data_IF_639296414634
#
_entry.id   IF_639296414634
#
_cell.length_a   1.000
_cell.length_b   1.000
_cell.length_c   1.000
_cell.angle_alpha   90.00
_cell.angle_beta   90.00
_cell.angle_gamma   90.00
#
_symmetry.space_group_name_H-M   'P 1'
#
loop_
_entity.id
_entity.type
_entity.pdbx_description
1 polymer ?
#
# COMPACT_ATOMS: atom_id res chain seq x y z
N UNK A 1 -19.20 2.08 -13.42
CA UNK A 1 -18.55 1.92 -12.09
C UNK A 1 -17.23 1.43 -11.85
N UNK A 2 -16.66 1.67 -10.59
CA UNK A 2 -15.24 1.19 -10.88
C UNK A 2 -14.59 0.79 -9.90
N UNK A 3 -15.56 -0.08 -8.77
CA UNK A 3 -15.49 -0.54 -7.58
C UNK A 3 -14.78 -1.76 -7.94
N UNK A 4 -13.90 -2.09 -7.52
CA UNK A 4 -12.61 -3.34 -7.74
C UNK A 4 -12.86 -4.53 -6.19
N UNK A 5 -13.26 -5.73 -6.40
CA UNK A 5 -13.17 -6.59 -5.16
C UNK A 5 -11.73 -6.63 -4.71
N UNK A 6 -11.70 -6.24 -3.41
CA UNK A 6 -10.58 -6.88 -2.63
C UNK A 6 -10.43 -7.88 -2.64
N UNK A 7 -8.95 -8.57 -2.57
CA UNK A 7 -8.82 -9.75 -2.43
C UNK A 7 -8.06 -10.48 -1.02
N UNK A 8 -8.47 -11.37 -0.39
CA UNK A 8 -7.60 -11.48 1.25
C UNK A 8 -6.21 -12.02 0.75
N UNK A 9 -5.49 -12.11 1.66
CA UNK A 9 -4.05 -12.84 2.03
C UNK A 9 -4.20 -14.10 1.82
N UNK A 10 -4.84 -14.90 1.46
CA UNK A 10 -5.26 -16.11 0.77
C UNK A 10 -5.35 -16.59 -0.51
N UNK A 11 -5.64 -15.39 -1.34
CA UNK A 11 -5.20 -15.30 -2.43
C UNK A 11 -3.98 -15.45 -2.93
N UNK A 12 -3.65 -16.24 -3.94
CA UNK A 12 -2.12 -16.38 -5.22
C UNK A 12 -1.56 -14.90 -5.01
N UNK A 13 -2.98 -14.33 -5.30
CA UNK A 13 -1.91 -12.75 -6.21
C UNK A 13 -1.76 -12.15 -5.62
N UNK A 14 -1.53 -12.14 -3.98
CA UNK A 14 -0.83 -11.57 -3.15
C UNK A 14 0.45 -11.82 -2.69
N UNK A 15 0.80 -13.39 -3.11
CA UNK A 15 1.97 -13.52 -3.30
C UNK A 15 2.80 -13.66 -3.98
N UNK A 16 2.49 -12.63 -5.65
CA UNK A 16 3.52 -12.76 -6.68
C UNK A 16 4.66 -11.33 -7.30
N UNK A 17 5.03 -11.45 -7.04
CA UNK A 17 5.79 -10.56 -7.75
C UNK A 17 5.10 -9.57 -8.65
N UNK A 18 5.05 -8.26 -8.85
CA UNK A 18 4.00 -7.42 -9.60
C UNK A 18 5.38 -7.63 -10.62
N UNK A 19 5.09 -6.92 -12.24
CA UNK A 19 5.59 -6.34 -13.22
C UNK A 19 5.74 -4.63 -13.84
N UNK A 20 6.69 -5.25 -13.97
CA UNK A 20 6.48 -2.89 -14.72
C UNK A 20 5.79 -3.21 -15.26
N UNK A 21 5.09 -1.59 -15.08
CA UNK A 21 3.95 -0.97 -16.07
C UNK A 21 5.20 -0.22 -16.90
N UNK A 22 4.91 -0.24 -17.98
CA UNK A 22 5.51 0.01 -19.61
C UNK A 22 4.70 0.80 -20.14
N UNK A 23 3.23 0.87 -20.39
CA UNK A 23 2.39 1.69 -20.91
C UNK A 23 1.66 2.60 -20.21
N UNK A 24 1.20 3.96 -20.36
CA UNK A 24 0.82 4.90 -19.84
C UNK A 24 -0.47 5.31 -20.49
N UNK A 25 -1.77 4.47 -20.63
CA UNK A 25 -2.35 5.02 -21.15
C UNK A 25 -3.91 4.76 -20.85
N UNK A 26 -4.93 4.36 -21.53
CA UNK A 26 -6.08 4.89 -21.32
C UNK A 26 -6.38 3.47 -19.84
N UNK A 27 -6.04 2.41 -20.15
CA UNK A 27 -6.34 1.24 -19.22
C UNK A 27 -5.83 1.36 -18.29
N UNK A 28 -4.65 2.12 -18.29
CA UNK A 28 -3.89 2.59 -17.05
C UNK A 28 -4.63 3.58 -15.91
N UNK A 29 -4.90 4.58 -17.17
CA UNK A 29 -5.36 5.58 -16.01
C UNK A 29 -7.05 4.99 -15.51
N UNK A 30 -7.68 3.86 -16.05
CA UNK A 30 -9.06 3.45 -15.56
C UNK A 30 -8.70 2.50 -14.26
N UNK A 31 -7.28 2.36 -14.37
CA UNK A 31 -7.18 1.70 -13.23
C UNK A 31 -6.87 1.79 -12.06
N UNK A 32 -6.32 3.01 -12.18
CA UNK A 32 -5.94 3.99 -11.18
C UNK A 32 -6.92 4.70 -10.75
N UNK A 33 -8.00 5.18 -11.32
CA UNK A 33 -9.51 6.03 -11.12
C UNK A 33 -9.96 4.91 -10.28
N UNK A 34 -10.99 3.49 -10.74
CA UNK A 34 -11.36 2.40 -10.16
C UNK A 34 -10.38 2.15 -8.74
N UNK A 35 -8.99 1.87 -8.84
CA UNK A 35 -8.31 1.98 -7.44
C UNK A 35 -9.00 2.82 -6.10
N UNK A 36 -8.38 4.15 -6.95
CA UNK A 36 -8.98 5.23 -6.26
C UNK A 36 -10.08 5.44 -5.46
N UNK A 37 -11.17 4.73 -6.82
CA UNK A 37 -13.06 4.84 -5.90
C UNK A 37 -12.70 3.48 -4.55
N UNK A 38 -12.30 2.29 -5.25
CA UNK A 38 -11.69 1.53 -3.74
C UNK A 38 -11.37 1.60 -3.02
N UNK A 39 -9.98 2.33 -2.79
CA UNK A 39 -9.88 2.68 -1.62
C UNK A 39 -10.57 3.69 -1.08
N UNK A 40 -11.09 4.93 -1.68
CA UNK A 40 -12.55 5.53 -0.36
C UNK A 40 -13.49 4.63 -0.23
N UNK A 41 -13.94 3.64 -0.88
CA UNK A 41 -15.02 3.20 -0.21
C UNK A 41 -14.46 2.01 1.00
N UNK A 42 -13.30 1.71 0.84
CA UNK A 42 -12.84 1.22 2.47
C UNK A 42 -12.24 1.77 3.10
N UNK A 43 -12.46 2.90 2.77
CA UNK A 43 -11.84 3.93 4.16
C UNK A 43 -10.32 3.44 4.69
N UNK A 44 -9.75 3.20 3.30
CA UNK A 44 -7.87 2.65 3.86
C UNK A 44 -7.24 3.87 3.32
N UNK A 45 -5.86 3.24 3.63
CA UNK A 45 -4.89 4.68 3.59
C UNK A 45 -3.97 4.37 2.25
N UNK A 46 -4.25 2.90 2.29
CA UNK A 46 -2.93 2.49 1.03
C UNK A 46 -3.61 1.27 0.03
N UNK A 47 -3.55 1.16 -1.34
CA UNK A 47 -3.86 -0.01 -1.77
C UNK A 47 -2.96 -0.10 -3.28
N UNK A 48 -2.67 -1.49 -3.46
CA UNK A 48 -1.65 -2.08 -4.16
C UNK A 48 -2.33 -2.50 -5.55
N UNK A 49 -2.31 -2.63 -6.70
CA UNK A 49 -2.87 -3.24 -7.71
C UNK A 49 -3.00 -4.71 -7.15
N UNK A 50 -1.94 -5.87 -7.05
CA UNK A 50 -2.41 -7.07 -6.54
C UNK A 50 -3.54 -7.49 -5.59
N UNK A 51 -3.85 -6.44 -5.09
CA UNK A 51 -4.90 -6.37 -3.88
C UNK A 51 -6.25 -6.45 -4.04
N UNK A 52 -6.36 -6.06 -5.95
CA UNK A 52 -7.57 -6.04 -6.61
C UNK A 52 -6.87 -7.28 -7.94
N UNK A 53 -6.27 -8.01 -7.69
CA UNK A 53 -6.17 -9.38 -8.63
C UNK A 53 -4.78 -8.27 -9.98
N UNK A 54 -4.69 -7.26 -9.90
CA UNK A 54 -3.94 -6.98 -11.29
C UNK A 54 -2.58 -7.09 -10.80
N UNK A 55 -1.14 -7.91 -11.58
CA UNK A 55 -0.40 -8.08 -11.09
C UNK A 55 0.83 -6.40 -11.64
N UNK A 56 0.36 -5.79 -11.62
CA UNK A 56 1.43 -4.34 -11.84
C UNK A 56 1.44 -3.52 -10.95
N UNK A 57 3.20 -3.10 -11.29
CA UNK A 57 3.48 -2.19 -9.85
C UNK A 57 3.15 -0.72 -10.11
N UNK A 58 1.54 -1.12 -9.27
CA UNK A 58 1.24 0.35 -9.26
C UNK A 58 0.66 -0.02 -7.79
N UNK A 59 0.62 1.58 -7.23
CA UNK A 59 0.30 1.56 -5.90
C UNK A 59 -0.35 3.10 -5.60
N UNK A 60 -1.51 3.30 -4.93
CA UNK A 60 -1.83 4.45 -4.35
C UNK A 60 -1.81 4.52 -2.68
N UNK A 61 -1.76 5.63 -2.43
CA UNK A 61 -1.42 6.31 -1.23
C UNK A 61 -2.40 7.72 -0.91
N UNK A 62 -3.05 7.66 0.07
CA UNK A 62 -4.19 8.67 0.40
C UNK A 62 -3.01 9.28 1.68
N UNK A 63 -2.59 10.14 1.37
CA UNK A 63 -1.81 11.57 2.31
C UNK A 63 -2.50 12.46 3.46
N UNK A 64 -3.90 12.20 2.96
CA UNK A 64 -5.01 12.96 3.92
C UNK A 64 -4.93 14.55 3.23
N UNK A 65 -4.32 14.71 2.19
CA UNK A 65 -4.00 16.22 1.25
C UNK A 65 -4.30 15.90 0.09
N UNK A 66 -3.91 14.52 -0.52
CA UNK A 66 -4.17 14.17 -1.87
C UNK A 66 -4.26 12.92 -2.04
N UNK A 67 -4.96 11.98 -2.90
CA UNK A 67 -3.67 10.53 -2.98
C UNK A 67 -2.78 10.42 -4.24
N UNK A 68 -1.88 9.72 -3.70
CA UNK A 68 -0.73 10.15 -4.88
C UNK A 68 -0.65 8.41 -5.24
N UNK A 69 -0.34 8.87 -7.01
CA UNK A 69 -0.54 7.85 -7.96
C UNK A 69 1.07 7.22 -7.78
N UNK A 70 1.82 6.22 -7.48
CA UNK A 70 2.56 6.06 -7.31
C UNK A 70 3.26 4.85 -8.68
N UNK A 71 3.61 4.52 -9.60
CA UNK A 71 3.82 3.36 -10.97
C UNK A 71 5.22 3.48 -11.05
N UNK A 72 5.69 2.02 -10.64
CA UNK A 72 7.25 1.53 -10.55
C UNK A 72 7.62 2.12 -9.87
N UNK A 73 6.86 2.16 -8.08
CA UNK A 73 7.64 2.65 -7.29
C UNK A 73 9.49 1.86 -6.61
N UNK A 74 10.43 2.84 -6.32
CA UNK A 74 11.20 2.30 -5.79
C UNK A 74 11.82 3.21 -4.41
N UNK A 75 12.04 2.61 -3.08
CA UNK A 75 11.94 2.79 -1.99
C UNK A 75 13.88 3.53 -2.45
N UNK A 76 13.83 5.33 -2.22
CA UNK A 76 15.09 5.73 -2.38
C UNK A 76 15.97 6.00 -0.82
N UNK A 77 15.27 6.28 0.08
CA UNK A 77 15.91 7.01 1.35
C UNK A 77 14.88 6.21 2.42
N UNK A 78 15.18 6.15 3.50
CA UNK A 78 14.29 5.55 4.70
C UNK A 78 15.61 6.20 6.18
N UNK A 79 14.92 6.66 7.09
CA UNK A 79 15.19 6.79 8.69
C UNK A 79 14.14 6.71 9.69
N UNK A 80 15.37 6.26 10.39
CA UNK A 80 14.47 6.06 11.66
C UNK A 80 14.00 4.54 12.21
N UNK A 81 13.20 4.84 13.06
CA UNK A 81 12.44 3.54 13.48
C UNK A 81 10.72 4.09 14.19
N UNK A 82 9.63 2.82 13.63
CA UNK A 82 8.81 3.39 14.30
C UNK A 82 8.02 1.74 14.55
N UNK A 83 7.76 1.30 15.89
CA UNK A 83 7.03 -0.04 15.81
C UNK A 83 5.90 0.19 16.41
N UNK A 84 4.41 -0.16 15.48
CA UNK A 84 3.07 -0.22 15.88
C UNK A 84 2.03 -0.97 15.36
N UNK A 85 1.22 -0.97 15.36
CA UNK A 85 -0.50 -1.45 14.66
C UNK A 85 -0.26 -1.09 13.27
N UNK A 86 -0.41 -2.48 12.08
CA UNK A 86 -0.04 -2.32 11.01
C UNK A 86 -1.52 -3.17 10.65
N UNK A 87 -2.13 -2.56 9.49
CA UNK A 87 -3.11 -3.41 9.21
C UNK A 87 -3.47 -3.16 7.52
N UNK A 88 -4.25 -4.06 7.10
CA UNK A 88 -4.07 -4.23 5.82
C UNK A 88 -5.75 -5.00 5.35
N UNK A 89 -6.48 -4.01 4.03
CA UNK A 89 -7.29 -4.35 3.78
C UNK A 89 -7.62 -5.60 3.23
N UNK A 90 -6.64 -5.90 2.64
CA UNK A 90 -6.49 -8.00 2.44
C UNK A 90 -6.27 -8.35 3.76
N UNK A 91 -6.32 -8.45 4.79
CA UNK A 91 -6.38 -9.05 5.99
C UNK A 91 -7.37 -8.57 7.17
N UNK A 92 -8.64 -8.44 6.83
CA UNK A 92 -10.04 -7.72 7.36
C UNK A 92 -9.93 -7.71 8.68
N UNK A 93 -9.91 -6.82 9.85
CA UNK A 93 -10.21 -7.06 11.16
C UNK A 93 -9.12 -7.60 11.81
N UNK A 94 -8.10 -7.93 11.68
CA UNK A 94 -6.58 -7.94 12.29
C UNK A 94 -5.53 -6.63 11.95
N UNK A 95 -4.79 -6.82 12.85
CA UNK A 95 -3.54 -5.83 12.89
C UNK A 95 -2.01 -6.61 13.72
N UNK A 96 -1.03 -6.57 12.59
CA UNK A 96 -0.20 -6.94 13.28
C UNK A 96 0.91 -5.95 13.95
N UNK A 97 1.88 -6.09 14.76
CA UNK A 97 2.84 -5.16 15.31
C UNK A 97 4.23 -5.15 14.54
N UNK A 98 4.05 -4.16 13.75
CA UNK A 98 5.12 -4.04 12.52
C UNK A 98 6.20 -2.97 12.70
N UNK A 99 7.15 -3.15 12.55
CA UNK A 99 8.37 -2.45 12.45
C UNK A 99 8.63 -1.79 11.35
N UNK A 100 9.07 -0.44 10.86
CA UNK A 100 9.27 -0.10 9.83
C UNK A 100 9.99 1.38 10.50
N UNK A 101 10.22 2.15 9.02
CA UNK A 101 11.14 3.20 8.95
C UNK A 101 10.10 4.28 9.35
N UNK A 102 10.34 5.43 10.50
CA UNK A 102 9.77 6.66 10.73
C UNK A 102 9.69 7.40 9.28
N UNK A 103 10.68 7.83 8.48
CA UNK A 103 10.60 8.48 7.35
C UNK A 103 11.09 7.56 6.12
N UNK A 104 10.29 7.82 5.45
CA UNK A 104 10.78 7.32 3.71
C UNK A 104 10.51 7.41 2.26
N UNK A 105 11.74 7.96 1.67
CA UNK A 105 11.39 8.87 0.55
C UNK A 105 11.69 7.37 -0.37
N UNK A 106 10.06 7.89 -1.75
CA UNK A 106 10.54 6.87 -3.07
C UNK A 106 10.40 7.76 -4.17
N UNK A 107 10.60 7.31 -5.26
CA UNK A 107 10.76 7.72 -6.59
C UNK A 107 9.69 7.02 -7.37
N UNK A 108 8.85 7.17 -7.92
CA UNK A 108 7.57 6.65 -8.83
C UNK A 108 7.43 7.55 -10.01
N UNK A 109 6.52 7.38 -10.83
CA UNK A 109 6.09 7.49 -12.16
C UNK A 109 4.77 7.77 -11.85
N UNK A 110 4.08 8.72 -12.43
CA UNK A 110 2.89 9.25 -12.70
C UNK A 110 1.88 8.90 -13.46
N UNK A 111 0.52 9.07 -13.39
CA UNK A 111 -0.34 8.40 -14.90
C UNK A 111 0.18 8.47 -16.26
N UNK A 112 0.98 9.44 -16.24
CA UNK A 112 1.63 10.33 -17.61
C UNK A 112 3.18 9.44 -17.83
N UNK A 113 3.42 8.79 -17.18
CA UNK A 113 4.59 8.46 -16.77
C UNK A 113 6.26 8.99 -16.81
N UNK A 114 5.48 10.48 -15.93
CA UNK A 114 6.91 11.42 -15.77
C UNK A 114 7.01 11.20 -14.05
N UNK A 115 8.67 10.63 -14.25
CA UNK A 115 9.12 10.49 -12.74
C UNK A 115 9.16 12.01 -11.99
N UNK A 116 8.63 11.30 -10.21
CA UNK A 116 8.37 12.49 -9.37
C UNK A 116 8.83 11.62 -8.27
N UNK A 117 9.22 12.55 -7.05
CA UNK A 117 9.86 11.88 -5.64
C UNK A 117 8.55 12.27 -4.38
N UNK A 118 8.00 11.32 -4.29
CA UNK A 118 7.72 11.74 -2.93
C UNK A 118 8.17 11.43 -1.47
N UNK A 119 7.76 12.11 -0.25
CA UNK A 119 8.63 11.73 1.09
C UNK A 119 7.32 11.75 2.07
N UNK A 120 7.52 11.03 3.11
CA UNK A 120 6.63 11.15 4.65
C UNK A 120 6.91 10.68 5.50
N UNK A 121 6.52 10.59 7.07
CA UNK A 121 6.65 10.46 8.53
C UNK A 121 5.66 9.62 8.53
N UNK A 122 6.04 8.45 9.53
CA UNK A 122 5.27 7.90 10.59
C UNK A 122 4.36 7.01 9.62
N UNK A 123 2.99 7.37 9.61
CA UNK A 123 2.12 6.72 9.18
C UNK A 123 2.13 6.26 7.62
N UNK A 124 2.22 7.56 6.68
CA UNK A 124 2.91 7.94 5.34
C UNK A 124 3.78 6.89 4.96
N UNK A 125 5.01 6.98 6.01
CA UNK A 125 6.49 6.15 5.99
C UNK A 125 5.73 4.44 5.44
N UNK A 126 5.29 4.12 6.62
CA UNK A 126 4.97 3.25 6.92
C UNK A 126 4.03 2.43 5.65
N UNK A 127 3.17 3.12 5.56
CA UNK A 127 2.01 2.93 4.15
C UNK A 127 3.12 2.72 2.91
N UNK A 128 4.06 3.69 2.26
CA UNK A 128 4.71 3.45 1.59
C UNK A 128 5.46 2.18 1.42
N UNK A 129 6.13 1.98 2.79
CA UNK A 129 6.81 0.34 3.01
C UNK A 129 5.55 -0.77 2.60
N UNK A 130 4.66 -0.42 3.41
CA UNK A 130 3.51 -1.93 3.47
C UNK A 130 3.24 -2.04 1.55
N UNK A 131 3.08 -0.76 0.75
CA UNK A 131 2.42 -1.19 -0.04
C UNK A 131 3.04 -1.22 -1.31
N UNK A 132 5.10 -1.13 -1.12
CA UNK A 132 5.42 -1.48 -2.19
C UNK A 132 5.75 -3.03 -1.72
N UNK A 133 5.66 -3.39 -0.45
CA UNK A 133 5.93 -4.87 0.10
C UNK A 133 5.09 -5.55 -1.21
N UNK A 134 4.23 -5.07 -1.27
CA UNK A 134 2.92 -5.81 -1.65
C UNK A 134 3.52 -6.10 -3.15
N UNK A 135 3.74 -5.05 -4.18
CA UNK A 135 4.32 -5.75 -5.36
C UNK A 135 5.32 -6.60 -5.12
N UNK A 136 5.86 -6.99 -4.16
CA UNK A 136 6.80 -7.69 -3.85
C UNK A 136 6.70 -8.94 -3.64
N UNK A 137 5.12 -9.31 -3.37
CA UNK A 137 4.66 -10.77 -3.15
C UNK A 137 4.43 -10.77 -1.80
N UNK A 138 4.91 -9.50 -1.01
CA UNK A 138 5.04 -9.63 0.59
C UNK A 138 3.90 -9.00 1.26
N UNK A 139 2.95 -9.86 2.60
CA UNK A 139 1.85 -8.66 3.15
C UNK A 139 2.30 -9.01 4.72
N UNK A 140 2.36 -7.77 5.10
CA UNK A 140 2.29 -7.80 6.52
C UNK A 140 2.87 -8.41 7.99
N UNK A 141 1.80 -9.73 7.53
CA UNK A 141 1.74 -10.99 8.19
C UNK A 141 3.19 -11.63 8.28
N UNK A 142 4.00 -11.78 7.37
CA UNK A 142 5.19 -12.44 6.95
C UNK A 142 6.38 -11.26 7.47
N UNK A 143 6.28 -10.40 7.95
CA UNK A 143 7.27 -9.22 8.44
C UNK A 143 6.81 -8.39 9.71
N UNK A 144 5.77 -8.87 10.20
CA UNK A 144 5.28 -8.68 11.61
C UNK A 144 5.77 -9.84 13.01
N UNK A 145 5.85 -8.67 14.33
CA UNK A 145 6.65 -9.70 15.09
C UNK A 145 5.14 -10.41 15.51
N UNK A 146 4.45 -10.21 15.71
CA UNK A 146 2.96 -11.02 16.18
C UNK A 146 1.84 -10.53 15.79
N UNK A 147 0.40 -11.02 15.56
CA UNK A 147 -0.72 -9.65 15.52
C UNK A 147 -1.11 -9.40 17.13
N UNK A 148 -1.71 -8.18 17.19
CA UNK A 148 -1.77 -7.88 18.61
C UNK A 148 -3.29 -8.29 18.80
N UNK A 149 -3.14 -8.38 20.40
CA UNK A 149 -4.88 -8.33 21.07
C UNK A 149 -5.61 -7.60 20.86
N UNK A 150 -6.72 -7.82 21.18
CA UNK A 150 -8.37 -6.91 21.04
C UNK A 150 -8.00 -5.91 22.64
N UNK A 151 -7.69 -6.19 23.76
CA UNK A 151 -6.78 -5.22 24.53
C UNK A 151 -5.83 -4.66 24.23
N UNK A 152 -5.32 -4.72 23.18
CA UNK A 152 -4.05 -3.92 22.89
C UNK A 152 -4.31 -3.07 21.89
N UNK A 153 -5.28 -3.28 21.11
CA UNK A 153 -6.08 -2.36 20.48
C UNK A 153 -6.71 -1.57 20.64
N UNK A 154 -7.66 -1.87 21.78
CA UNK A 154 -8.42 -0.84 22.56
C UNK A 154 -7.57 -0.26 23.13
N UNK A 155 -6.50 -0.08 23.80
CA UNK A 155 -6.12 0.33 24.54
C UNK A 155 -5.21 1.86 23.92
N UNK A 156 -5.08 1.43 22.74
CA UNK A 156 -3.98 2.30 21.67
C UNK A 156 -5.70 3.14 21.34
N UNK A 157 -6.73 3.40 21.58
CA UNK A 157 -7.92 4.44 21.33
C UNK A 157 -7.98 5.25 22.69
N UNK A 158 -7.33 4.91 23.63
CA UNK A 158 -7.10 5.91 24.76
C UNK A 158 -6.01 6.96 24.39
#
# INVERSE_FOLDING_TARGET
MGLRKILTDKDPALHKVCRTVEKFDGRLHKLLDDMAETLEQANGVGLAAPQIGILRRVVLVDTGEEILELINPTLLETSGEQVGAEGCLSVPGKYGLVKRPNYAKVRAQDRNGNWYEAEGEELIARCFCHELDHLDGIVYTEVMERFLTDEELAGDED
#
